data_IF_033252380904
#
_entry.id   IF_033252380904
#
_cell.length_a   1.000
_cell.length_b   1.000
_cell.length_c   1.000
_cell.angle_alpha   90.00
_cell.angle_beta   90.00
_cell.angle_gamma   90.00
#
_symmetry.space_group_name_H-M   'P 1'
#
loop_
_entity.id
_entity.type
_entity.pdbx_description
1 polymer ?
#
# COMPACT_ATOMS: atom_id res chain seq x y z
N UNK A 1 30.91 17.13 7.43
CA UNK A 1 30.73 17.18 9.01
C UNK A 1 29.59 17.44 8.89
N UNK A 2 27.95 16.67 9.76
CA UNK A 2 27.09 17.29 9.76
C UNK A 2 26.96 18.26 11.03
N UNK A 3 27.91 18.67 11.91
CA UNK A 3 28.41 20.00 12.78
C UNK A 3 27.91 20.94 12.98
N UNK A 4 28.48 21.05 11.44
CA UNK A 4 28.84 22.30 10.66
C UNK A 4 27.19 22.64 9.66
N UNK A 5 26.62 21.98 9.64
CA UNK A 5 25.07 22.06 8.84
C UNK A 5 24.27 23.22 9.95
N UNK A 6 23.85 24.23 9.25
CA UNK A 6 22.50 24.60 9.29
C UNK A 6 21.16 23.68 9.67
N UNK A 7 20.17 24.27 9.89
CA UNK A 7 19.06 23.96 10.25
C UNK A 7 18.34 23.50 8.97
N UNK A 8 18.57 24.13 8.11
CA UNK A 8 17.77 24.11 6.53
C UNK A 8 18.78 22.90 6.04
N UNK A 9 19.83 22.91 6.00
CA UNK A 9 20.80 22.03 5.04
C UNK A 9 20.51 20.72 5.91
N UNK A 10 20.51 20.41 7.30
CA UNK A 10 20.32 19.35 7.86
C UNK A 10 18.52 18.75 7.07
N UNK A 11 17.74 19.51 7.47
CA UNK A 11 16.71 18.99 7.35
C UNK A 11 16.34 18.58 5.85
N UNK A 12 17.02 19.14 4.88
CA UNK A 12 17.17 18.50 2.86
C UNK A 12 18.30 17.34 3.20
N UNK A 13 19.34 17.44 3.96
CA UNK A 13 20.31 16.15 3.63
C UNK A 13 19.42 14.81 4.62
N UNK A 14 18.49 15.31 5.92
CA UNK A 14 17.59 14.10 6.10
C UNK A 14 16.41 13.53 5.17
N UNK A 15 16.13 14.62 3.99
CA UNK A 15 15.22 13.98 3.50
C UNK A 15 15.71 13.61 2.06
N UNK A 16 16.64 13.79 1.63
CA UNK A 16 17.63 12.78 0.76
C UNK A 16 18.08 11.33 1.09
N UNK A 17 18.29 11.23 2.41
CA UNK A 17 18.31 9.93 3.31
C UNK A 17 17.00 9.15 3.31
N UNK A 18 16.36 10.30 3.54
CA UNK A 18 15.03 9.29 3.86
C UNK A 18 14.07 8.85 2.29
N UNK A 19 14.20 9.81 1.16
CA UNK A 19 14.10 9.59 -0.14
C UNK A 19 14.92 8.12 -0.62
N UNK A 20 16.39 7.94 -0.38
CA UNK A 20 16.71 7.05 -1.07
C UNK A 20 16.66 6.21 -0.49
N UNK A 21 16.31 5.77 0.86
CA UNK A 21 16.00 4.67 2.00
C UNK A 21 14.62 3.97 1.68
N UNK A 22 13.78 5.21 1.53
CA UNK A 22 12.54 4.29 0.59
C UNK A 22 12.58 4.28 -0.93
N UNK A 23 12.97 4.23 -1.81
CA UNK A 23 13.43 4.17 -2.93
C UNK A 23 13.44 2.81 -2.98
N UNK A 24 14.83 2.22 -2.29
CA UNK A 24 15.52 1.34 -1.89
C UNK A 24 15.15 0.05 -1.55
N UNK A 25 14.13 0.37 -0.06
CA UNK A 25 13.10 -0.63 0.44
C UNK A 25 12.04 -1.05 -0.69
N UNK A 26 11.62 -0.13 -1.80
CA UNK A 26 10.10 -0.40 -2.82
C UNK A 26 11.27 -1.02 -3.47
N UNK A 27 12.21 -0.81 -4.23
CA UNK A 27 12.89 -1.50 -4.90
C UNK A 27 12.91 -2.54 -4.86
N UNK A 28 13.43 -3.08 -3.54
CA UNK A 28 13.69 -4.78 -2.94
C UNK A 28 12.34 -5.26 -2.99
N UNK A 29 11.68 -4.58 -2.80
CA UNK A 29 10.55 -5.26 -2.14
C UNK A 29 9.51 -5.89 -3.41
N UNK A 30 9.96 -4.63 -4.47
CA UNK A 30 9.40 -4.96 -6.13
C UNK A 30 10.47 -6.56 -6.87
N UNK A 31 11.48 -6.13 -7.11
CA UNK A 31 12.75 -7.10 -7.51
C UNK A 31 13.54 -8.28 -6.66
N UNK A 32 13.50 -8.27 -5.52
CA UNK A 32 13.80 -9.56 -4.51
C UNK A 32 13.21 -10.82 -5.47
N UNK A 33 13.48 -11.59 -5.54
CA UNK A 33 13.54 -13.02 -6.11
C UNK A 33 12.87 -13.52 -4.76
N UNK A 34 11.56 -14.22 -4.61
CA UNK A 34 11.34 -14.71 -3.53
C UNK A 34 10.58 -16.11 -4.30
N UNK A 35 10.98 -17.17 -3.89
CA UNK A 35 11.03 -18.75 -3.84
C UNK A 35 9.23 -18.37 -4.31
N UNK A 36 8.66 -19.35 -5.38
CA UNK A 36 7.30 -19.79 -5.41
C UNK A 36 6.92 -20.89 -6.00
N UNK A 37 6.00 -21.04 -6.36
CA UNK A 37 5.36 -22.61 -6.56
C UNK A 37 5.62 -22.83 -8.38
N UNK A 38 5.78 -21.55 -9.12
CA UNK A 38 5.93 -21.06 -10.45
C UNK A 38 7.03 -21.14 -11.41
N UNK A 39 8.18 -20.63 -10.75
CA UNK A 39 8.95 -20.14 -11.36
C UNK A 39 10.20 -20.63 -10.42
N UNK A 40 11.66 -20.81 -11.07
CA UNK A 40 12.57 -21.88 -10.39
C UNK A 40 13.68 -20.48 -11.06
N UNK A 41 14.30 -19.83 -9.63
CA UNK A 41 15.59 -19.42 -10.49
C UNK A 41 16.92 -19.14 -9.27
N UNK A 42 17.41 -20.00 -8.49
CA UNK A 42 18.39 -20.23 -7.88
C UNK A 42 19.81 -19.54 -7.74
N UNK A 43 20.12 -18.78 -9.09
CA UNK A 43 20.65 -17.78 -9.19
C UNK A 43 20.45 -16.32 -9.09
N UNK A 44 19.26 -15.94 -9.04
CA UNK A 44 18.60 -14.66 -8.37
C UNK A 44 18.06 -14.86 -6.97
N UNK A 45 18.26 -16.13 -6.55
CA UNK A 45 17.87 -15.91 -5.06
C UNK A 45 18.14 -15.00 -4.03
N UNK A 46 17.46 -14.01 -2.95
CA UNK A 46 18.20 -13.26 -1.81
C UNK A 46 18.89 -11.77 -2.53
N UNK A 47 18.99 -12.04 -4.27
CA UNK A 47 19.59 -10.47 -5.24
C UNK A 47 18.18 -9.45 -4.84
N UNK A 48 18.69 -8.19 -4.48
CA UNK A 48 18.02 -7.29 -4.91
C UNK A 48 17.75 -6.49 -6.33
N UNK A 49 18.58 -5.67 -5.91
CA UNK A 49 19.09 -4.30 -6.89
C UNK A 49 19.90 -4.26 -6.86
N UNK A 50 21.24 -3.26 -8.18
CA UNK A 50 22.21 -2.99 -7.94
C UNK A 50 22.28 -1.86 -6.85
N UNK A 51 23.67 -1.45 -5.85
CA UNK A 51 23.34 -0.62 -5.23
C UNK A 51 24.39 0.58 -5.66
N UNK A 52 23.93 2.14 -6.02
CA UNK A 52 24.27 3.22 -6.38
C UNK A 52 24.63 4.18 -5.34
N UNK A 53 25.55 4.36 -5.00
CA UNK A 53 25.72 5.82 -4.13
C UNK A 53 26.29 6.81 -5.11
N UNK A 54 26.73 7.71 -3.98
CA UNK A 54 27.17 9.17 -4.67
C UNK A 54 28.27 9.12 -5.40
N UNK A 55 29.28 8.39 -4.55
CA UNK A 55 30.55 8.06 -5.21
C UNK A 55 30.96 7.08 -6.44
N UNK A 56 29.21 6.68 -6.67
CA UNK A 56 29.97 5.98 -7.74
C UNK A 56 29.80 6.18 -8.91
N UNK A 57 30.80 5.84 -9.52
CA UNK A 57 31.16 6.26 -11.57
C UNK A 57 30.08 5.73 -12.50
N UNK A 58 30.13 6.38 -13.13
CA UNK A 58 29.03 6.05 -14.59
C UNK A 58 29.93 4.63 -14.62
N UNK A 59 31.15 4.57 -14.83
CA UNK A 59 32.04 3.16 -15.27
C UNK A 59 31.27 1.82 -14.76
N UNK A 60 31.23 1.96 -13.39
CA UNK A 60 31.17 1.40 -11.99
C UNK A 60 29.50 0.88 -12.34
N UNK A 61 28.63 2.09 -12.64
CA UNK A 61 27.16 1.68 -13.00
C UNK A 61 26.79 0.94 -13.98
N UNK A 62 27.40 1.14 -15.18
CA UNK A 62 27.78 0.22 -16.17
C UNK A 62 27.92 -0.89 -15.65
N UNK A 63 28.39 -1.30 -15.37
CA UNK A 63 29.07 -3.04 -14.68
C UNK A 63 28.78 -3.03 -13.31
N UNK A 64 27.49 -2.82 -12.42
CA UNK A 64 27.28 -2.95 -11.23
C UNK A 64 25.77 -4.13 -11.03
N UNK A 65 26.91 -5.40 -10.18
CA UNK A 65 25.43 -6.66 -10.46
C UNK A 65 24.72 -6.06 -9.21
N UNK A 66 23.57 -7.33 -9.30
CA UNK A 66 22.57 -7.15 -8.36
C UNK A 66 23.18 -6.99 -6.96
N UNK A 67 22.97 -6.46 -5.52
CA UNK A 67 23.53 -6.81 -4.65
C UNK A 67 22.24 -7.64 -3.97
N UNK A 68 22.99 -8.38 -2.84
CA UNK A 68 22.38 -9.03 -1.97
C UNK A 68 21.25 -8.18 -1.13
N UNK A 69 20.25 -8.95 -1.11
CA UNK A 69 18.99 -7.82 -0.23
C UNK A 69 19.58 -7.38 0.97
N UNK A 70 20.40 -8.31 2.00
CA UNK A 70 21.22 -7.94 3.40
C UNK A 70 22.00 -6.81 2.99
N UNK A 71 23.12 -6.58 2.40
CA UNK A 71 23.49 -5.98 1.99
C UNK A 71 22.91 -4.36 1.64
N UNK A 72 21.75 -4.38 1.02
CA UNK A 72 20.97 -2.99 0.81
C UNK A 72 20.34 -2.61 2.58
N UNK A 73 19.97 -3.46 2.57
CA UNK A 73 19.30 -3.39 4.03
C UNK A 73 20.85 -2.43 4.89
N UNK A 74 21.26 -3.66 5.05
CA UNK A 74 22.60 -2.97 5.73
C UNK A 74 23.94 -1.76 5.41
N UNK A 75 23.67 -1.69 4.41
CA UNK A 75 24.74 -0.75 3.38
C UNK A 75 23.81 0.57 3.22
N UNK A 76 22.76 0.80 3.06
CA UNK A 76 21.61 1.80 2.57
C UNK A 76 20.89 1.84 3.34
N UNK A 77 19.26 1.08 3.45
CA UNK A 77 18.24 1.42 3.86
C UNK A 77 18.56 2.04 5.68
N UNK A 78 18.67 0.93 5.96
CA UNK A 78 18.87 1.27 7.51
C UNK A 78 19.81 2.65 7.58
N UNK A 79 21.32 2.62 7.31
CA UNK A 79 22.02 3.55 7.75
C UNK A 79 21.20 5.50 7.28
N UNK A 80 20.47 5.21 6.11
CA UNK A 80 19.87 6.10 5.40
C UNK A 80 18.61 6.12 6.33
N UNK A 81 17.91 5.77 6.75
CA UNK A 81 17.18 5.82 8.06
C UNK A 81 17.36 6.27 9.08
N UNK A 82 18.66 6.05 10.03
CA UNK A 82 19.34 6.54 10.66
C UNK A 82 19.87 7.68 10.95
N UNK A 83 20.05 8.38 9.66
CA UNK A 83 20.74 9.37 9.67
C UNK A 83 19.34 10.35 9.20
N UNK A 84 18.65 9.98 8.68
CA UNK A 84 17.28 10.60 8.54
C UNK A 84 16.50 11.24 9.85
N UNK A 85 16.49 10.16 10.79
CA UNK A 85 16.01 10.25 12.02
C UNK A 85 17.15 11.38 12.83
N UNK A 86 18.08 10.94 13.07
CA UNK A 86 19.50 12.24 13.26
C UNK A 86 19.10 13.57 13.14
N UNK A 87 19.42 13.60 11.34
CA UNK A 87 19.66 15.23 10.70
C UNK A 87 17.58 15.84 11.74
N UNK A 88 16.90 14.80 11.18
CA UNK A 88 15.46 15.27 11.05
C UNK A 88 14.89 15.62 12.70
N UNK A 89 15.72 15.38 13.77
CA UNK A 89 15.10 15.58 15.30
C UNK A 89 15.38 16.35 15.41
N UNK A 90 13.74 16.63 16.50
CA UNK A 90 13.51 18.13 16.31
C UNK A 90 12.65 19.05 15.19
N UNK A 91 12.50 18.72 14.00
CA UNK A 91 11.96 19.08 12.81
C UNK A 91 10.78 19.16 12.70
N UNK A 92 9.84 20.16 12.65
CA UNK A 92 8.30 19.93 12.06
C UNK A 92 8.11 20.55 10.94
N UNK A 93 7.26 19.20 9.83
CA UNK A 93 7.09 19.25 9.03
C UNK A 93 5.93 20.19 8.33
N UNK A 94 6.06 21.82 7.73
CA UNK A 94 4.95 22.61 7.34
C UNK A 94 3.57 22.22 7.19
N UNK A 95 3.83 21.22 6.55
CA UNK A 95 2.71 20.28 5.52
C UNK A 95 2.39 18.58 5.13
N UNK A 96 1.80 18.08 4.97
CA UNK A 96 1.61 16.75 4.73
C UNK A 96 2.17 16.14 3.68
N UNK A 97 3.35 16.91 3.08
CA UNK A 97 3.82 16.27 1.71
C UNK A 97 5.01 16.55 1.93
N UNK A 98 5.25 16.88 3.09
CA UNK A 98 6.84 17.48 3.34
C UNK A 98 7.40 16.10 4.14
N UNK A 99 8.53 15.63 4.18
CA UNK A 99 9.20 14.62 4.96
C UNK A 99 9.25 15.25 6.14
N UNK A 100 8.44 14.22 7.80
CA UNK A 100 8.64 14.53 8.52
C UNK A 100 9.52 13.38 9.40
N UNK A 101 9.86 13.86 10.67
CA UNK A 101 10.84 12.41 11.68
C UNK A 101 9.03 11.18 11.97
N UNK A 102 7.67 11.53 11.74
CA UNK A 102 7.03 10.33 11.88
C UNK A 102 7.23 9.62 10.70
N UNK A 103 7.24 9.95 9.19
CA UNK A 103 7.66 9.62 7.83
C UNK A 103 8.98 8.48 8.21
N UNK A 104 9.67 8.90 8.59
CA UNK A 104 10.97 8.12 8.47
C UNK A 104 11.14 6.97 9.60
N UNK A 105 10.07 7.09 11.15
CA UNK A 105 9.19 6.00 12.03
C UNK A 105 8.70 5.21 11.13
N UNK A 106 7.50 5.58 10.22
CA UNK A 106 7.06 4.83 9.80
C UNK A 106 7.97 3.96 8.81
N UNK A 107 8.88 4.52 7.47
CA UNK A 107 9.38 3.45 6.87
C UNK A 107 10.35 2.39 7.59
N UNK A 108 10.86 2.96 8.79
CA UNK A 108 12.03 2.11 9.86
C UNK A 108 10.54 0.92 10.44
N UNK A 109 9.60 1.04 10.04
CA UNK A 109 8.09 0.65 10.91
C UNK A 109 8.31 -1.04 9.47
N UNK A 110 7.80 -0.62 8.76
CA UNK A 110 7.78 -1.14 7.00
C UNK A 110 9.28 -1.97 7.18
N UNK A 111 10.62 -1.28 7.09
CA UNK A 111 11.48 -2.35 6.97
C UNK A 111 11.96 -3.18 7.80
N UNK A 112 11.92 -3.12 9.01
CA UNK A 112 11.84 -3.99 9.95
C UNK A 112 11.19 -5.53 9.91
N UNK A 113 9.45 -4.60 9.63
CA UNK A 113 8.56 -6.05 9.46
C UNK A 113 9.15 -7.03 8.20
N UNK A 114 9.31 -6.01 7.70
CA UNK A 114 9.62 -7.53 5.72
C UNK A 114 10.88 -7.95 6.36
N UNK A 115 11.93 -7.19 7.33
CA UNK A 115 13.26 -8.14 8.16
C UNK A 115 12.52 -9.36 8.94
N UNK A 116 12.00 -8.96 9.33
CA UNK A 116 11.22 -9.87 10.82
C UNK A 116 11.21 -11.26 10.05
N UNK A 117 9.87 -11.12 9.02
CA UNK A 117 9.45 -11.90 8.14
C UNK A 117 10.51 -12.68 7.30
N UNK A 118 11.41 -12.15 6.95
CA UNK A 118 12.35 -12.65 5.81
C UNK A 118 13.35 -13.59 6.64
N UNK A 119 13.53 -13.38 7.96
CA UNK A 119 14.40 -13.71 8.90
C UNK A 119 13.94 -14.52 9.92
N UNK A 120 12.97 -14.72 10.16
CA UNK A 120 11.64 -15.11 11.43
C UNK A 120 12.43 -14.56 12.48
N UNK A 121 12.88 -13.13 12.26
CA UNK A 121 13.77 -12.67 13.70
C UNK A 121 12.92 -11.55 14.82
N UNK A 122 12.67 -12.53 15.62
CA UNK A 122 11.76 -11.71 16.40
C UNK A 122 12.55 -10.20 17.72
N UNK A 123 13.42 -9.69 17.16
CA UNK A 123 13.74 -8.52 17.33
C UNK A 123 13.50 -7.47 16.49
N UNK A 124 13.38 -7.90 15.19
CA UNK A 124 13.03 -7.45 14.20
C UNK A 124 11.43 -6.71 14.06
N UNK A 125 10.74 -8.14 14.86
CA UNK A 125 9.32 -7.58 15.20
C UNK A 125 8.95 -6.50 16.35
N UNK A 126 9.95 -7.09 17.39
CA UNK A 126 10.06 -5.62 18.23
C UNK A 126 10.14 -4.03 17.52
N UNK A 127 11.25 -3.81 16.90
CA UNK A 127 11.87 -2.50 16.21
C UNK A 127 10.75 -2.27 15.50
N UNK A 128 9.58 -3.22 14.60
CA UNK A 128 8.81 -2.71 13.98
C UNK A 128 7.39 -2.42 14.32
N UNK A 129 7.37 -2.87 16.06
CA UNK A 129 6.12 -2.33 16.88
C UNK A 129 6.50 -0.97 17.09
N UNK A 130 7.62 -0.81 17.81
CA UNK A 130 8.43 0.15 18.28
C UNK A 130 8.13 1.84 17.25
N UNK A 131 8.99 1.46 16.23
CA UNK A 131 8.82 2.22 15.38
C UNK A 131 7.51 2.58 14.80
N UNK A 132 6.64 1.69 14.54
CA UNK A 132 5.22 2.03 14.70
C UNK A 132 4.07 2.80 15.28
N UNK A 133 4.79 2.57 16.56
CA UNK A 133 4.35 3.39 17.90
C UNK A 133 4.94 4.50 18.32
N UNK A 134 5.94 5.12 17.51
CA UNK A 134 6.57 6.13 17.78
C UNK A 134 6.01 6.90 16.51
N UNK A 135 5.73 6.35 15.14
CA UNK A 135 5.33 7.12 14.10
C UNK A 135 3.86 7.31 14.47
N UNK A 136 2.81 6.82 15.08
CA UNK A 136 1.65 6.94 15.45
C UNK A 136 2.01 8.43 16.21
N UNK A 137 2.47 8.42 17.33
CA UNK A 137 2.79 9.52 18.46
C UNK A 137 3.49 10.73 17.97
N UNK A 138 4.71 10.97 16.92
CA UNK A 138 4.97 11.58 16.43
C UNK A 138 4.12 12.42 15.40
N UNK A 139 3.40 11.67 14.80
CA UNK A 139 2.80 12.13 13.59
C UNK A 139 1.07 13.20 13.96
N UNK A 140 0.81 12.57 15.46
CA UNK A 140 -0.72 13.32 15.74
C UNK A 140 -1.45 13.06 15.28
N UNK A 141 -1.21 11.63 14.31
CA UNK A 141 -2.51 11.70 13.26
C UNK A 141 -3.30 10.64 13.77
N UNK A 142 -4.73 10.52 13.10
CA UNK A 142 -5.75 9.87 13.99
C UNK A 142 -6.69 9.08 12.60
N UNK A 143 -6.92 7.65 12.61
CA UNK A 143 -7.60 6.98 11.36
C UNK A 143 -9.19 7.75 11.01
N UNK A 144 -9.31 7.62 10.10
CA UNK A 144 -10.56 8.39 9.21
C UNK A 144 -11.55 8.00 10.33
N UNK A 145 -12.79 8.59 9.98
CA UNK A 145 -13.74 8.70 10.90
C UNK A 145 -14.53 8.00 9.92
N UNK A 146 -15.92 7.51 9.77
CA UNK A 146 -16.78 7.25 8.49
C UNK A 146 -17.08 8.21 7.93
N UNK A 147 -17.54 9.58 8.26
CA UNK A 147 -17.60 11.27 7.63
C UNK A 147 -16.69 11.18 7.33
N UNK A 148 -15.30 11.41 7.60
CA UNK A 148 -14.33 11.41 6.65
C UNK A 148 -13.94 10.67 5.43
N UNK A 149 -14.24 9.44 5.67
CA UNK A 149 -13.71 8.25 5.14
C UNK A 149 -14.89 8.01 3.93
N UNK A 150 -15.77 8.73 3.94
CA UNK A 150 -17.42 8.49 3.20
C UNK A 150 -17.41 9.76 2.50
N UNK A 151 -16.61 10.97 2.88
CA UNK A 151 -16.83 12.28 1.86
C UNK A 151 -16.40 12.30 0.39
N UNK A 152 -17.23 12.32 -0.28
CA UNK A 152 -17.05 12.71 -1.56
C UNK A 152 -16.15 13.46 -2.37
N UNK A 153 -16.05 14.97 -1.39
CA UNK A 153 -15.15 15.66 -1.98
C UNK A 153 -13.87 15.68 -1.60
N UNK A 154 -13.75 15.39 -0.10
CA UNK A 154 -11.72 15.43 0.81
C UNK A 154 -11.92 14.28 1.43
N UNK A 155 -12.38 12.84 1.06
CA UNK A 155 -11.70 11.62 1.51
C UNK A 155 -10.61 11.07 1.24
N UNK A 156 -10.32 10.20 0.46
CA UNK A 156 -9.29 9.52 -0.29
C UNK A 156 -8.81 10.71 -1.29
N UNK A 157 -8.94 12.00 -1.12
CA UNK A 157 -8.38 13.09 -2.24
C UNK A 157 -7.97 13.85 -2.03
N UNK A 158 -7.10 14.07 -0.40
CA UNK A 158 -6.96 15.62 0.10
C UNK A 158 -6.30 15.08 1.63
N UNK A 159 -4.67 15.53 1.03
CA UNK A 159 -4.40 15.14 2.09
C UNK A 159 -4.49 16.40 3.44
N UNK A 160 -5.24 17.76 3.21
CA UNK A 160 -5.63 18.65 4.08
C UNK A 160 -6.73 18.45 4.64
N UNK A 161 -7.60 18.01 4.55
CA UNK A 161 -9.18 17.99 4.67
C UNK A 161 -9.59 16.79 5.93
N UNK A 162 -8.59 15.36 6.48
CA UNK A 162 -8.79 14.79 7.17
C UNK A 162 -7.06 15.18 7.96
N UNK A 163 -7.10 13.91 8.77
CA UNK A 163 -5.84 14.08 9.96
C UNK A 163 -5.29 12.80 10.27
N UNK A 164 -5.57 11.59 8.87
CA UNK A 164 -4.67 10.46 9.11
C UNK A 164 -3.71 10.02 8.13
N UNK A 165 -3.22 10.95 7.33
CA UNK A 165 -2.00 10.82 6.13
C UNK A 165 -1.08 11.33 7.32
N UNK A 166 0.34 11.09 7.03
CA UNK A 166 1.59 10.64 8.03
C UNK A 166 1.90 11.54 6.79
N UNK A 167 1.95 11.11 5.57
CA UNK A 167 2.84 11.59 4.30
C UNK A 167 1.53 11.48 2.94
N UNK A 168 1.87 12.06 2.38
CA UNK A 168 0.53 12.52 0.88
C UNK A 168 1.87 12.71 -0.28
N UNK A 169 1.01 12.24 -1.83
CA UNK A 169 1.77 12.90 -2.45
C UNK A 169 0.66 14.28 -3.45
N UNK A 170 1.10 15.38 -3.08
CA UNK A 170 0.46 16.18 -3.91
C UNK A 170 0.54 16.21 -5.97
N UNK A 171 -0.80 16.57 -6.77
CA UNK A 171 -0.50 16.19 -7.82
C UNK A 171 -1.35 17.38 -8.39
N UNK A 172 -0.36 18.88 -8.58
CA UNK A 172 -0.69 20.04 -8.90
C UNK A 172 -1.49 20.30 -10.23
N UNK A 173 -2.67 20.94 -10.36
CA UNK A 173 -3.73 20.75 -11.02
C UNK A 173 -3.00 21.14 -12.72
N UNK A 174 -1.87 21.74 -12.90
CA UNK A 174 -1.04 22.39 -14.18
C UNK A 174 -0.28 21.12 -14.66
N UNK A 175 -0.12 19.95 -13.98
CA UNK A 175 0.36 18.64 -14.13
C UNK A 175 -0.61 17.72 -14.51
N UNK A 176 -1.66 18.06 -14.44
CA UNK A 176 -2.70 16.75 -14.62
C UNK A 176 -2.70 16.71 -15.93
N UNK A 177 -2.79 15.35 -16.81
CA UNK A 177 -2.94 15.04 -18.19
C UNK A 177 -3.91 14.29 -18.14
N UNK A 178 -5.29 14.96 -18.21
CA UNK A 178 -6.45 14.38 -18.69
C UNK A 178 -6.25 12.85 -18.31
N UNK A 179 -5.79 11.81 -19.21
CA UNK A 179 -5.73 10.56 -18.89
C UNK A 179 -4.62 10.37 -18.07
N UNK A 180 -4.01 10.66 -17.69
CA UNK A 180 -2.12 10.06 -17.21
C UNK A 180 -2.86 10.58 -15.35
N UNK A 181 -3.65 10.45 -15.03
CA UNK A 181 -3.35 10.84 -13.22
C UNK A 181 -3.77 9.31 -13.09
N UNK A 182 -3.59 9.18 -11.66
CA UNK A 182 -4.45 7.73 -10.49
C UNK A 182 -5.73 8.68 -10.86
N UNK A 183 -6.70 9.16 -10.19
CA UNK A 183 -7.51 9.32 -10.72
C UNK A 183 -8.49 9.17 -11.60
N UNK A 184 -7.97 9.30 -13.14
CA UNK A 184 -8.73 8.83 -14.27
C UNK A 184 -8.74 7.09 -14.21
N UNK A 185 -7.51 6.77 -13.83
CA UNK A 185 -7.71 5.28 -13.84
C UNK A 185 -8.38 4.72 -12.52
N UNK A 186 -8.50 5.23 -11.24
CA UNK A 186 -9.24 5.03 -10.32
C UNK A 186 -10.95 5.10 -10.04
N UNK A 187 -11.06 6.31 -10.27
CA UNK A 187 -12.36 6.75 -9.81
C UNK A 187 -13.34 6.40 -11.20
N UNK A 188 -14.59 5.86 -10.91
CA UNK A 188 -15.56 5.19 -11.27
C UNK A 188 -16.27 6.65 -11.41
N UNK A 189 -16.32 7.53 -11.12
CA UNK A 189 -17.06 9.08 -11.14
C UNK A 189 -16.49 10.21 -12.38
N UNK A 190 -15.68 10.26 -12.64
CA UNK A 190 -14.77 10.68 -13.38
C UNK A 190 -15.57 10.91 -14.61
N UNK A 191 -15.97 11.72 -15.29
CA UNK A 191 -16.56 12.50 -16.46
C UNK A 191 -15.44 12.52 -18.03
N UNK A 192 -14.07 12.84 -17.86
CA UNK A 192 -13.09 13.22 -18.80
C UNK A 192 -12.00 11.78 -19.38
N UNK A 193 -12.25 10.46 -18.43
CA UNK A 193 -11.60 9.65 -18.70
C UNK A 193 -12.14 8.06 -19.18
N UNK A 194 -11.82 7.07 -19.87
CA UNK A 194 -12.79 6.13 -20.12
C UNK A 194 -12.27 4.77 -19.33
N UNK A 195 -10.88 5.49 -18.49
CA UNK A 195 -10.19 3.95 -17.75
C UNK A 195 -10.97 4.32 -16.50
N UNK A 196 -11.18 4.94 -15.56
CA UNK A 196 -12.12 4.66 -14.13
C UNK A 196 -13.71 4.19 -14.72
N UNK A 197 -14.38 4.73 -15.59
CA UNK A 197 -15.47 4.88 -15.29
C UNK A 197 -15.76 3.29 -16.85
N UNK A 198 -15.32 3.21 -17.69
CA UNK A 198 -15.63 2.49 -18.58
C UNK A 198 -14.82 0.86 -18.23
N UNK A 199 -13.40 0.87 -17.39
CA UNK A 199 -13.16 -0.19 -16.88
C UNK A 199 -13.19 -0.10 -15.39
N UNK A 200 -14.44 0.28 -14.96
CA UNK A 200 -14.37 -0.10 -13.39
C UNK A 200 -13.61 -0.72 -12.56
N UNK A 201 -12.85 -0.04 -11.69
CA UNK A 201 -12.12 -1.20 -10.80
C UNK A 201 -13.23 -1.81 -9.42
N UNK A 202 -13.31 -2.46 -9.85
CA UNK A 202 -14.14 -3.61 -8.33
C UNK A 202 -13.12 -4.85 -7.89
N UNK A 203 -14.00 -4.57 -6.32
CA UNK A 203 -13.32 -5.56 -5.10
C UNK A 203 -13.60 -6.73 -5.67
N UNK A 204 -12.87 -7.69 -5.24
CA UNK A 204 -13.64 -8.87 -5.80
C UNK A 204 -14.50 -9.47 -5.04
N UNK A 205 -15.30 -10.22 -5.45
CA UNK A 205 -16.79 -10.34 -4.60
C UNK A 205 -16.34 -10.96 -3.27
N UNK A 206 -15.90 -11.85 -3.61
CA UNK A 206 -15.52 -12.90 -2.09
C UNK A 206 -14.76 -11.80 -0.98
N UNK A 207 -14.35 -11.06 -1.24
CA UNK A 207 -13.33 -10.03 -0.50
C UNK A 207 -14.85 -8.98 -0.23
N UNK A 208 -15.43 -8.57 -0.88
CA UNK A 208 -16.55 -7.36 -0.42
C UNK A 208 -17.02 -8.38 0.64
N UNK A 209 -17.92 -9.68 0.18
CA UNK A 209 -18.57 -10.42 0.96
C UNK A 209 -18.35 -10.95 2.43
N UNK A 210 -16.80 -10.90 3.01
CA UNK A 210 -16.12 -11.13 3.83
C UNK A 210 -16.23 -9.80 4.53
N UNK A 211 -16.80 -8.75 4.33
CA UNK A 211 -16.87 -7.23 5.22
C UNK A 211 -18.28 -7.23 6.29
N UNK A 212 -17.82 -6.89 7.50
CA UNK A 212 -19.15 -7.19 8.51
C UNK A 212 -20.13 -5.85 7.70
N UNK A 213 -20.95 -5.90 7.54
CA UNK A 213 -22.25 -5.48 7.68
C UNK A 213 -22.18 -4.00 8.23
N UNK A 214 -22.07 -3.89 9.21
CA UNK A 214 -21.67 -3.15 10.41
C UNK A 214 -20.43 -2.20 10.44
N UNK A 215 -19.11 -2.78 9.04
CA UNK A 215 -18.35 -2.10 9.13
C UNK A 215 -18.36 -1.06 8.13
N UNK A 216 -18.12 0.61 8.20
CA UNK A 216 -18.70 1.09 7.15
C UNK A 216 -17.80 1.25 5.97
N UNK A 217 -16.02 0.47 6.05
CA UNK A 217 -15.44 0.82 4.63
C UNK A 217 -16.05 -0.04 3.58
N UNK A 218 -17.20 -1.32 3.85
CA UNK A 218 -18.11 -1.63 3.20
C UNK A 218 -19.06 -0.75 2.09
N UNK A 219 -19.01 0.74 1.99
CA UNK A 219 -19.28 1.78 1.60
C UNK A 219 -18.48 2.14 0.32
N UNK A 220 -16.94 1.64 0.84
CA UNK A 220 -16.18 1.88 -0.36
C UNK A 220 -16.71 1.50 -1.98
N UNK A 221 -17.44 0.40 -1.80
CA UNK A 221 -17.78 -0.12 -2.71
C UNK A 221 -19.59 -0.45 -3.79
N UNK A 222 -19.95 -0.26 -4.53
CA UNK A 222 -21.57 -0.47 -4.90
C UNK A 222 -21.62 -1.72 -4.27
N UNK A 223 -22.68 -1.60 -3.36
CA UNK A 223 -23.81 -3.50 -3.37
C UNK A 223 -24.29 -3.74 -4.41
N UNK A 224 -24.12 -4.90 -4.79
CA UNK A 224 -25.16 -5.68 -5.29
C UNK A 224 -26.68 -5.75 -5.30
N UNK A 225 -26.83 -5.77 -4.07
CA UNK A 225 -28.03 -4.99 -3.73
C UNK A 225 -28.93 -3.81 -3.65
N UNK A 226 -28.10 -2.39 -3.92
CA UNK A 226 -28.68 -0.87 -3.86
C UNK A 226 -29.85 -0.79 -5.00
N UNK A 227 -29.90 -1.74 -5.76
CA UNK A 227 -30.91 -1.80 -7.04
C UNK A 227 -32.11 -2.54 -6.26
N UNK A 228 -32.06 -3.35 -5.59
CA UNK A 228 -33.46 -4.19 -5.36
C UNK A 228 -34.44 -3.05 -4.15
N UNK A 229 -35.70 -2.42 -4.61
CA UNK A 229 -36.34 -2.02 -4.04
C UNK A 229 -36.59 -2.60 -2.39
N UNK A 230 -36.81 -3.74 -1.94
CA UNK A 230 -36.89 -4.66 -1.06
C UNK A 230 -35.84 -5.05 0.13
N UNK A 231 -34.36 -4.29 -0.22
CA UNK A 231 -33.54 -4.73 0.84
C UNK A 231 -32.78 -3.16 0.69
N UNK A 232 -32.93 -3.29 2.38
CA UNK A 232 -32.21 -2.20 2.66
C UNK A 232 -30.86 -1.12 2.09
N UNK A 233 -30.65 -0.70 1.51
CA UNK A 233 -29.50 0.32 0.55
C UNK A 233 -28.67 1.05 1.38
N UNK A 234 -27.54 1.46 1.26
CA UNK A 234 -26.85 2.70 1.76
C UNK A 234 -27.14 4.20 1.24
N UNK A 235 -27.48 5.13 1.17
CA UNK A 235 -27.64 6.23 0.89
C UNK A 235 -26.51 6.78 0.63
N UNK A 236 -25.32 6.49 -0.69
CA UNK A 236 -24.37 6.47 -1.22
C UNK A 236 -24.49 8.11 -1.55
N UNK A 237 -23.00 8.63 -0.99
CA UNK A 237 -23.00 9.60 -0.92
C UNK A 237 -22.21 10.37 -2.50
N UNK A 238 -22.85 10.98 -3.32
CA UNK A 238 -22.20 11.15 -5.00
C UNK A 238 -22.22 13.06 -5.10
N UNK A 239 -21.29 13.04 -5.65
CA UNK A 239 -20.74 14.56 -6.33
C UNK A 239 -21.49 14.54 -7.31
N UNK A 240 -21.67 13.70 -8.22
CA UNK A 240 -22.47 13.94 -9.75
C UNK A 240 -23.66 14.50 -9.50
N UNK A 241 -24.25 14.98 -10.06
CA UNK A 241 -25.41 15.45 -10.27
C UNK A 241 -26.90 14.40 -10.43
N UNK A 242 -26.23 13.21 -11.24
CA UNK A 242 -27.03 12.37 -11.64
C UNK A 242 -27.90 11.48 -9.83
N UNK A 243 -26.47 11.80 -8.82
CA UNK A 243 -25.99 11.11 -7.34
C UNK A 243 -27.12 9.30 -7.85
N UNK A 244 -28.43 9.15 -7.15
CA UNK A 244 -28.10 7.43 -7.24
C UNK A 244 -28.63 6.63 -8.02
N UNK A 245 -28.99 7.81 -9.18
CA UNK A 245 -29.24 6.72 -11.06
C UNK A 245 -28.04 6.38 -11.50
N UNK A 246 -26.96 7.42 -11.77
CA UNK A 246 -25.49 7.32 -12.15
C UNK A 246 -25.18 5.49 -11.14
N UNK A 247 -25.07 5.67 -9.98
CA UNK A 247 -24.38 4.48 -9.52
C UNK A 247 -25.30 3.19 -9.65
N UNK A 248 -26.44 3.70 -10.52
CA UNK A 248 -27.27 2.32 -10.57
C UNK A 248 -27.10 1.36 -11.72
N UNK A 249 -26.19 2.53 -12.85
CA UNK A 249 -25.61 2.37 -14.08
C UNK A 249 -24.73 1.42 -13.62
N UNK A 250 -23.77 1.70 -13.17
CA UNK A 250 -22.15 1.45 -12.77
C UNK A 250 -22.00 -0.25 -12.65
N UNK A 251 -21.01 -0.93 -12.65
CA UNK A 251 -20.93 -2.36 -12.05
C UNK A 251 -20.97 -2.72 -10.63
N UNK A 252 -22.00 -4.02 -10.35
CA UNK A 252 -21.70 -4.02 -8.85
C UNK A 252 -19.89 -4.47 -8.69
N UNK A 253 -19.95 -4.00 -7.06
CA UNK A 253 -18.43 -3.97 -6.81
C UNK A 253 -17.84 -2.77 -7.29
N UNK A 254 -18.20 -2.10 -7.97
CA UNK A 254 -17.32 -0.73 -8.47
C UNK A 254 -16.26 0.29 -7.35
N UNK A 255 -15.27 0.46 -7.45
CA UNK A 255 -15.12 1.45 -6.02
C UNK A 255 -15.69 2.52 -6.19
N UNK A 256 -15.83 3.30 -5.63
CA UNK A 256 -16.52 4.76 -4.94
C UNK A 256 -15.38 5.10 -3.42
N UNK A 257 -14.37 4.78 -3.55
CA UNK A 257 -12.91 5.13 -2.22
C UNK A 257 -12.21 6.04 -3.02
N UNK A 258 -12.04 6.18 -4.51
CA UNK A 258 -11.31 7.13 -5.00
C UNK A 258 -12.07 7.77 -5.73
N UNK A 259 -12.19 9.33 -5.44
CA UNK A 259 -13.27 10.16 -6.19
C UNK A 259 -12.73 11.28 -6.32
N UNK A 260 -12.87 11.84 -7.35
CA UNK A 260 -12.74 13.67 -8.21
C UNK A 260 -11.91 14.17 -6.91
N UNK A 261 -11.04 15.47 -7.26
CA UNK A 261 -10.74 16.06 -5.76
C UNK A 261 -11.53 16.98 -5.96
N UNK A 262 -12.35 17.41 -4.92
CA UNK A 262 -13.24 18.74 -4.55
C UNK A 262 -14.73 18.08 -5.14
N UNK A 263 -14.84 17.19 -5.36
CA UNK A 263 -16.20 16.27 -6.02
C UNK A 263 -16.35 16.94 -8.05
N UNK A 264 -14.82 17.25 -8.28
CA UNK A 264 -15.18 17.97 -9.67
C UNK A 264 -14.79 16.83 -10.74
N UNK A 265 -16.08 15.65 -11.35
CA UNK A 265 -16.25 14.93 -12.00
C UNK A 265 -16.06 15.37 -13.59
N UNK A 266 -16.42 16.39 -13.41
CA UNK A 266 -16.15 16.99 -15.23
C UNK A 266 -15.00 17.99 -15.60
N UNK A 267 -14.20 18.44 -14.62
CA UNK A 267 -12.75 19.11 -15.07
C UNK A 267 -12.12 18.07 -14.25
N UNK A 268 -11.47 17.79 -15.08
CA UNK A 268 -10.08 17.10 -15.57
C UNK A 268 -8.96 17.71 -14.13
N UNK A 269 -8.75 18.97 -14.56
CA UNK A 269 -7.48 19.69 -13.67
C UNK A 269 -8.03 20.07 -12.39
N UNK A 270 -9.04 19.93 -12.03
CA UNK A 270 -9.29 20.05 -10.69
C UNK A 270 -9.64 18.64 -10.38
N UNK A 271 -10.68 17.65 -10.56
CA UNK A 271 -10.98 16.43 -10.04
C UNK A 271 -9.87 15.53 -10.12
N UNK A 272 -8.65 15.60 -11.35
CA UNK A 272 -7.56 14.78 -11.21
C UNK A 272 -6.62 15.01 -10.41
N UNK A 273 -6.09 16.57 -10.04
CA UNK A 273 -5.43 16.89 -9.05
C UNK A 273 -5.67 16.58 -7.21
N UNK A 274 -6.29 15.09 -7.53
CA UNK A 274 -6.25 14.63 -6.35
C UNK A 274 -4.78 13.88 -5.24
N UNK A 275 -5.15 14.57 -4.34
CA UNK A 275 -3.74 13.91 -3.40
C UNK A 275 -3.66 12.07 -3.10
N UNK A 276 -2.47 11.83 -3.03
CA UNK A 276 -2.67 10.40 -2.89
C UNK A 276 -1.94 10.02 -1.31
N UNK A 277 -2.63 9.07 -0.90
CA UNK A 277 -1.99 9.08 0.79
C UNK A 277 -0.65 7.84 0.11
N UNK A 278 0.09 8.09 0.09
CA UNK A 278 1.75 7.18 0.28
C UNK A 278 1.79 6.45 2.41
N UNK A 279 1.79 6.75 3.08
CA UNK A 279 1.48 6.42 4.47
C UNK A 279 0.56 7.30 5.31
N UNK A 280 -0.18 6.18 5.48
CA UNK A 280 -1.95 6.95 6.95
C UNK A 280 -1.38 5.97 8.24
N UNK A 281 -1.58 6.66 8.81
CA UNK A 281 -1.60 6.32 10.23
C UNK A 281 -2.25 4.76 10.53
N UNK A 282 -2.94 4.41 10.07
CA UNK A 282 -3.53 3.54 9.95
C UNK A 282 -2.66 2.12 9.90
N UNK A 283 -1.73 2.09 8.86
CA UNK A 283 -0.87 1.17 8.50
C UNK A 283 -0.41 0.99 9.81
N UNK A 284 0.48 1.93 10.14
CA UNK A 284 1.06 2.36 11.26
C UNK A 284 0.58 1.11 13.01
N UNK A 285 -0.52 1.02 12.96
CA UNK A 285 -1.45 0.50 13.57
C UNK A 285 -1.66 -0.95 13.57
N UNK A 286 -1.98 -1.57 12.34
CA UNK A 286 -1.73 -3.05 11.69
C UNK A 286 -0.12 -3.24 11.80
N UNK A 287 0.95 -2.12 11.53
CA UNK A 287 2.09 -3.31 11.48
C UNK A 287 2.04 -3.66 13.24
N UNK A 288 2.22 -2.44 13.81
CA UNK A 288 2.00 -2.38 15.56
C UNK A 288 1.76 -3.94 15.84
N UNK A 289 0.23 -4.18 15.87
CA UNK A 289 -0.76 -5.29 16.21
C UNK A 289 -0.28 -6.56 15.44
N UNK A 290 0.74 -6.65 14.33
CA UNK A 290 1.11 -7.52 13.36
C UNK A 290 2.26 -7.83 14.09
N UNK A 291 3.31 -6.96 14.26
CA UNK A 291 4.58 -7.55 15.21
C UNK A 291 4.54 -7.51 16.68
N UNK A 292 3.55 -7.29 17.22
CA UNK A 292 3.29 -7.54 18.78
C UNK A 292 2.45 -9.03 18.79
N UNK A 293 1.93 -9.73 18.08
CA UNK A 293 1.31 -10.64 17.64
C UNK A 293 2.97 -11.66 17.19
N UNK A 294 3.76 -11.36 17.39
CA UNK A 294 4.74 -11.93 17.33
C UNK A 294 5.96 -12.42 18.40
N UNK A 295 5.57 -11.45 19.42
CA UNK A 295 6.10 -11.41 20.43
C UNK A 295 4.80 -11.80 21.62
N UNK A 296 3.72 -11.33 21.30
CA UNK A 296 2.23 -12.12 22.26
C UNK A 296 1.24 -11.94 21.30
N UNK A 297 1.30 -12.93 21.11
CA UNK A 297 -0.33 -13.31 20.09
C UNK A 297 -1.37 -13.09 20.98
N UNK A 298 -1.99 -12.63 21.93
CA UNK A 298 -2.94 -12.15 22.84
C UNK A 298 -2.43 -10.47 22.56
N UNK A 299 -1.58 -9.56 22.50
CA UNK A 299 -1.39 -8.39 22.34
C UNK A 299 -1.55 -8.07 21.05
N UNK A 300 -1.49 -8.78 19.96
CA UNK A 300 -1.90 -8.64 18.47
C UNK A 300 -3.50 -8.65 18.82
N UNK A 301 -4.19 -9.66 19.21
CA UNK A 301 -5.52 -9.55 18.92
C UNK A 301 -6.11 -8.55 19.77
N UNK A 302 -5.65 -8.24 20.44
CA UNK A 302 -6.18 -6.73 21.36
C UNK A 302 -6.03 -5.39 20.69
N UNK A 303 -4.71 -5.56 20.35
CA UNK A 303 -4.49 -4.42 18.77
C UNK A 303 -5.51 -4.12 18.14
N UNK A 304 -6.28 -5.69 17.23
CA UNK A 304 -6.63 -5.13 15.93
C UNK A 304 -8.08 -5.34 16.80
N UNK A 305 -8.43 -5.76 17.49
CA UNK A 305 -9.77 -5.73 18.20
C UNK A 305 -10.54 -4.25 18.67
N UNK A 306 -9.22 -3.51 19.17
CA UNK A 306 -9.32 -2.09 19.44
C UNK A 306 -9.26 -1.63 18.22
N UNK A 307 -8.66 -1.08 17.40
CA UNK A 307 -8.61 -1.07 16.51
C UNK A 307 -10.21 -0.71 15.57
N UNK A 308 -10.37 -1.94 15.24
CA UNK A 308 -11.85 -2.50 14.31
C UNK A 308 -12.94 -1.68 15.30
N UNK A 309 -13.00 -1.95 16.30
CA UNK A 309 -13.76 -1.33 17.50
C UNK A 309 -14.02 0.04 17.44
N UNK A 310 -12.97 0.82 17.63
CA UNK A 310 -12.73 2.23 17.96
C UNK A 310 -12.75 2.68 16.55
N UNK A 311 -12.76 2.32 15.06
CA UNK A 311 -12.56 3.11 14.33
C UNK A 311 -13.04 2.55 12.52
N UNK A 312 -13.82 1.51 12.85
CA UNK A 312 -14.04 0.57 11.76
C UNK A 312 -15.62 0.20 11.84
N UNK A 313 -16.22 -0.47 13.13
CA UNK A 313 -17.04 -1.07 13.17
C UNK A 313 -17.96 -0.18 13.87
N UNK A 314 -19.02 -0.19 13.34
CA UNK A 314 -20.34 1.05 13.92
C UNK A 314 -21.07 0.18 14.72
N UNK A 315 -20.80 0.40 16.19
CA UNK A 315 -21.25 0.04 17.45
C UNK A 315 -20.42 -1.37 18.14
N UNK A 316 -19.25 -1.54 17.50
CA UNK A 316 -18.16 -2.52 18.13
C UNK A 316 -18.72 -3.44 17.83
N UNK A 317 -18.01 -4.62 18.35
CA UNK A 317 -18.53 -6.07 18.58
C UNK A 317 -17.83 -6.40 17.56
N UNK A 318 -16.29 -6.01 17.21
CA UNK A 318 -15.65 -7.18 16.62
C UNK A 318 -14.77 -7.97 17.45
N UNK A 319 -14.30 -9.03 17.37
CA UNK A 319 -13.85 -9.77 18.15
C UNK A 319 -12.72 -11.06 17.32
N UNK A 320 -11.73 -11.25 17.17
CA UNK A 320 -10.73 -12.18 16.34
C UNK A 320 -10.09 -12.79 17.08
N UNK A 321 -10.94 -13.73 18.23
CA UNK A 321 -9.70 -13.94 19.28
C UNK A 321 -10.14 -15.93 18.79
N UNK A 322 -11.30 -15.94 17.87
CA UNK A 322 -11.81 -17.06 17.91
C UNK A 322 -11.10 -17.20 16.95
N UNK A 323 -10.72 -16.87 15.76
CA UNK A 323 -10.08 -16.87 14.53
C UNK A 323 -8.41 -17.37 14.08
N UNK A 324 -8.14 -16.92 15.55
CA UNK A 324 -6.63 -16.11 15.92
C UNK A 324 -5.79 -17.19 17.05
N UNK A 325 -6.19 -18.81 16.24
CA UNK A 325 -5.75 -19.58 17.34
C UNK A 325 -4.04 -19.73 17.72
N UNK A 326 -3.13 -19.06 16.21
CA UNK A 326 -1.68 -18.85 16.31
C UNK A 326 -1.55 -17.76 15.74
N UNK A 327 -0.33 -17.48 15.83
CA UNK A 327 0.41 -16.18 14.70
C UNK A 327 -0.35 -16.27 13.49
N UNK A 328 -0.33 -17.29 12.80
CA UNK A 328 -0.08 -17.36 11.34
C UNK A 328 -1.65 -16.91 10.93
N UNK A 329 -2.67 -17.78 12.06
CA UNK A 329 -3.94 -17.67 11.72
C UNK A 329 -4.12 -15.96 11.74
N UNK A 330 -3.68 -15.57 12.94
CA UNK A 330 -3.85 -14.05 13.64
C UNK A 330 -3.90 -13.47 12.29
N UNK A 331 -2.38 -13.48 11.35
CA UNK A 331 -2.04 -12.97 10.74
C UNK A 331 -2.74 -13.00 8.92
N UNK A 332 -3.68 -14.07 9.07
CA UNK A 332 -4.75 -14.06 8.03
C UNK A 332 -5.57 -13.30 8.31
N UNK A 333 -6.09 -13.09 9.21
CA UNK A 333 -7.29 -12.32 9.66
C UNK A 333 -6.68 -10.64 9.47
N UNK A 334 -6.05 -10.38 10.12
CA UNK A 334 -5.54 -9.16 10.16
C UNK A 334 -5.20 -8.50 8.54
N UNK A 335 -4.44 -9.94 7.61
CA UNK A 335 -4.13 -9.80 6.24
C UNK A 335 -5.77 -9.40 5.39
N UNK A 336 -6.72 -10.02 5.93
CA UNK A 336 -8.34 -9.62 5.42
C UNK A 336 -8.51 -8.10 5.66
N UNK A 337 -8.16 -7.98 6.84
CA UNK A 337 -8.61 -6.20 7.54
C UNK A 337 -7.79 -5.30 6.52
N UNK A 338 -6.22 -6.00 6.12
CA UNK A 338 -5.69 -4.79 5.34
C UNK A 338 -5.89 -4.47 4.17
N UNK A 339 -6.32 -5.75 3.54
CA UNK A 339 -6.74 -5.94 2.12
C UNK A 339 -7.73 -4.72 1.85
N UNK A 340 -9.28 -4.94 3.05
CA UNK A 340 -10.11 -4.18 2.69
C UNK A 340 -9.35 -2.50 3.09
N UNK A 341 -8.82 -2.44 4.25
CA UNK A 341 -8.84 -0.68 4.55
C UNK A 341 -7.16 -0.36 3.28
N UNK A 342 -6.62 -1.28 3.04
CA UNK A 342 -5.38 -0.28 1.97
C UNK A 342 -5.91 -0.98 0.52
N UNK A 343 -7.37 -1.28 0.22
CA UNK A 343 -7.62 -1.46 -1.12
C UNK A 343 -7.44 -0.27 -1.95
N UNK A 344 -6.79 -0.72 -3.14
CA UNK A 344 -6.21 0.08 -3.88
C UNK A 344 -4.99 0.90 -3.98
N UNK A 345 -4.56 1.29 -2.50
CA UNK A 345 -3.45 1.96 -1.91
C UNK A 345 -2.09 1.68 -2.16
N UNK A 346 -1.99 0.12 -2.97
CA UNK A 346 -0.47 -0.12 -3.86
C UNK A 346 0.19 -1.00 -2.76
N UNK A 347 0.11 -1.00 -1.40
CA UNK A 347 0.99 -1.16 -0.39
C UNK A 347 1.02 -3.08 0.18
N UNK A 348 -0.57 -3.57 0.00
CA UNK A 348 -0.79 -4.56 0.13
C UNK A 348 -0.30 -5.84 -0.67
N UNK A 349 0.41 -5.66 -1.61
CA UNK A 349 1.09 -6.78 -3.02
C UNK A 349 2.23 -7.03 -1.58
N UNK A 350 2.58 -6.24 -1.49
CA UNK A 350 3.97 -6.36 -0.38
C UNK A 350 4.07 -6.99 0.59
N UNK A 351 2.63 -6.99 1.32
CA UNK A 351 2.62 -7.71 2.54
C UNK A 351 2.11 -9.26 1.70
N UNK A 352 1.21 -9.81 1.11
CA UNK A 352 1.22 -10.39 0.13
C UNK A 352 2.34 -11.50 -0.28
N UNK A 353 3.18 -10.64 -0.91
CA UNK A 353 4.56 -11.11 -0.98
C UNK A 353 5.51 -11.68 0.01
N UNK A 354 5.24 -10.73 0.85
CA UNK A 354 6.53 -11.30 1.84
C UNK A 354 6.09 -12.25 2.56
N UNK A 355 4.41 -12.85 3.14
CA UNK A 355 3.47 -13.50 4.03
C UNK A 355 3.44 -14.84 2.75
N UNK A 356 4.05 -15.31 1.43
CA UNK A 356 3.66 -16.02 0.80
C UNK A 356 2.23 -16.34 0.80
N UNK A 357 1.13 -15.21 0.30
CA UNK A 357 -0.16 -15.31 0.49
C UNK A 357 -0.44 -16.07 -1.39
N UNK A 358 -1.71 -16.44 -1.08
CA UNK A 358 -2.24 -17.15 -2.38
C UNK A 358 -2.70 -15.94 -3.05
N UNK A 359 -3.14 -16.20 -4.64
CA UNK A 359 -4.30 -15.36 -5.35
C UNK A 359 -5.80 -16.05 -5.35
N UNK A 360 -6.48 -15.73 -5.43
CA UNK A 360 -7.52 -16.42 -5.41
C UNK A 360 -8.41 -15.23 -6.20
N UNK A 361 -8.46 -15.73 -7.52
CA UNK A 361 -9.97 -14.97 -8.35
C UNK A 361 -10.77 -15.45 -9.15
N UNK A 362 -10.45 -17.08 -9.54
CA UNK A 362 -11.26 -17.56 -10.07
C UNK A 362 -12.14 -18.57 -9.00
N UNK A 363 -13.54 -18.36 -8.81
CA UNK A 363 -14.30 -19.48 -8.28
C UNK A 363 -15.51 -19.20 -8.60
N UNK A 364 -16.55 -20.38 -8.33
CA UNK A 364 -17.99 -19.88 -8.96
C UNK A 364 -18.70 -18.92 -8.28
N UNK A 365 -19.39 -17.89 -9.35
CA UNK A 365 -19.32 -16.11 -8.75
C UNK A 365 -18.78 -15.67 -8.79
N UNK A 366 -17.32 -15.53 -9.09
CA UNK A 366 -16.16 -14.89 -9.26
C UNK A 366 -17.11 -13.32 -10.36
N UNK A 367 -16.38 -11.86 -10.01
CA UNK A 367 -16.71 -11.10 -10.52
C UNK A 367 -15.63 -10.50 -11.67
N UNK A 368 -14.39 -11.84 -11.48
CA UNK A 368 -13.38 -11.17 -12.01
C UNK A 368 -13.35 -12.08 -13.74
N UNK A 369 -12.90 -11.10 -14.91
CA UNK A 369 -12.99 -11.38 -16.22
C UNK A 369 -12.32 -12.91 -16.42
N UNK A 370 -12.59 -13.06 -17.37
CA UNK A 370 -12.46 -14.78 -17.60
C UNK A 370 -10.73 -14.69 -17.61
N UNK A 371 -9.93 -13.73 -18.13
CA UNK A 371 -8.44 -13.86 -18.17
C UNK A 371 -7.72 -13.81 -17.40
N UNK A 372 -8.64 -13.21 -16.55
CA UNK A 372 -7.60 -12.14 -14.98
C UNK A 372 -7.62 -13.25 -13.72
N UNK A 373 -8.79 -14.62 -13.98
CA UNK A 373 -9.20 -15.64 -12.93
C UNK A 373 -7.79 -16.23 -12.43
N UNK A 374 -6.82 -16.14 -11.95
CA UNK A 374 -5.46 -16.36 -11.53
C UNK A 374 -5.55 -16.82 -10.61
N UNK A 375 -5.55 -18.63 -10.04
CA UNK A 375 -5.28 -18.72 -8.65
C UNK A 375 -3.55 -18.79 -8.67
N UNK A 376 -3.28 -19.10 -7.79
CA UNK A 376 -1.83 -19.49 -7.02
C UNK A 376 -2.71 -20.38 -5.55
N UNK A 377 -1.32 -21.53 -5.53
CA UNK A 377 -0.94 -21.62 -4.47
C UNK A 377 0.47 -21.31 -3.69
N UNK A 378 0.50 -20.78 -2.52
CA UNK A 378 0.97 -19.30 -1.93
C UNK A 378 1.47 -18.04 -3.20
N UNK A 379 2.90 -17.66 -3.26
CA UNK A 379 3.39 -16.23 -3.42
C UNK A 379 2.69 -16.11 -5.27
N UNK A 380 2.33 -15.24 -5.95
CA UNK A 380 2.48 -15.17 -7.29
C UNK A 380 3.66 -14.91 -7.69
N UNK A 381 4.05 -15.99 -9.27
CA UNK A 381 5.35 -15.74 -9.82
C UNK A 381 5.41 -14.01 -9.93
N UNK A 382 4.04 -13.20 -10.82
CA UNK A 382 4.31 -11.87 -10.96
C UNK A 382 4.60 -10.98 -9.89
N UNK A 383 4.82 -11.47 -8.83
CA UNK A 383 5.41 -10.76 -7.76
C UNK A 383 6.74 -10.56 -7.62
N UNK A 384 7.75 -10.95 -8.18
CA UNK A 384 8.59 -10.91 -8.49
C UNK A 384 8.82 -10.41 -10.17
N UNK A 385 9.47 -9.23 -9.87
CA UNK A 385 8.96 -7.99 -11.29
C UNK A 385 10.29 -8.40 -11.99
N UNK A 386 10.62 -8.71 -13.49
CA UNK A 386 11.37 -8.32 -14.28
C UNK A 386 12.06 -7.37 -14.29
N UNK A 387 13.13 -7.01 -14.30
CA UNK A 387 14.27 -5.96 -14.52
C UNK A 387 13.73 -5.13 -16.01
N UNK A 388 13.50 -4.18 -16.20
CA UNK A 388 13.44 -3.44 -17.92
C UNK A 388 14.35 -3.99 -18.42
N UNK A 389 14.49 -3.95 -19.88
CA UNK A 389 15.18 -4.38 -20.97
C UNK A 389 16.23 -2.93 -21.03
N UNK A 390 15.40 -1.91 -20.98
CA UNK A 390 16.28 -0.60 -20.62
C UNK A 390 17.87 -0.64 -19.69
N UNK A 391 17.43 -1.02 -18.92
CA UNK A 391 18.11 -1.40 -17.09
C UNK A 391 19.25 -2.29 -17.86
N UNK A 392 19.02 -3.72 -18.50
CA UNK A 392 19.75 -4.83 -18.74
C UNK A 392 20.54 -4.43 -19.99
N UNK A 393 19.97 -3.33 -20.89
CA UNK A 393 21.06 -3.17 -22.34
C UNK A 393 22.36 -1.76 -21.69
N UNK A 394 21.86 -0.97 -20.31
CA UNK A 394 22.90 -0.23 -19.86
C UNK A 394 23.40 -0.59 -18.79
N UNK A 395 23.10 -1.84 -18.18
CA UNK A 395 24.14 -2.79 -17.00
C UNK A 395 24.03 -4.17 -17.35
N UNK A 396 25.20 -4.64 -18.69
CA UNK A 396 24.45 -5.79 -19.39
C UNK A 396 25.26 -7.02 -18.09
N UNK A 397 25.45 -6.87 -16.97
CA UNK A 397 25.85 -7.83 -16.30
C UNK A 397 24.64 -8.06 -15.50
N UNK A 398 23.56 -7.63 -14.90
CA UNK A 398 22.03 -7.57 -14.87
C UNK A 398 21.17 -8.49 -15.78
N UNK A 399 21.69 -8.29 -16.33
CA UNK A 399 20.88 -9.66 -17.98
C UNK A 399 21.14 -10.57 -17.66
N UNK A 400 22.35 -11.71 -16.93
CA UNK A 400 22.27 -12.91 -16.66
C UNK A 400 21.43 -13.00 -14.91
N UNK A 401 21.07 -11.87 -14.28
CA UNK A 401 20.86 -11.80 -13.12
C UNK A 401 19.21 -11.70 -13.12
N UNK A 402 18.30 -11.82 -14.25
CA UNK A 402 17.31 -11.00 -14.16
C UNK A 402 16.02 -12.20 -13.53
N UNK A 403 15.10 -11.76 -12.96
CA UNK A 403 14.05 -12.46 -12.68
C UNK A 403 13.86 -13.60 -13.99
N UNK A 404 12.59 -14.48 -13.88
CA UNK A 404 12.45 -15.29 -14.76
C UNK A 404 11.26 -14.22 -15.36
N UNK A 405 10.64 -14.85 -16.45
CA UNK A 405 9.50 -13.96 -17.22
C UNK A 405 8.42 -15.50 -16.48
N UNK A 406 7.30 -14.36 -15.74
CA UNK A 406 5.81 -15.22 -14.96
C UNK A 406 5.24 -15.40 -15.95
N UNK A 407 4.64 -14.94 -17.44
CA UNK A 407 3.76 -14.18 -17.85
C UNK A 407 3.10 -15.56 -18.45
N UNK A 408 3.39 -16.55 -18.73
CA UNK A 408 3.14 -17.92 -18.96
C UNK A 408 2.49 -19.34 -17.49
N UNK A 409 3.10 -19.00 -16.92
CA UNK A 409 3.05 -19.70 -15.59
C UNK A 409 2.25 -20.53 -15.02
N UNK A 410 0.47 -19.20 -14.93
CA UNK A 410 -0.41 -19.59 -14.03
C UNK A 410 -1.23 -19.52 -15.31
N UNK A 411 -2.48 -20.36 -15.09
CA UNK A 411 -3.37 -20.16 -16.47
C UNK A 411 -4.78 -19.45 -15.75
N UNK A 412 -5.31 -19.30 -16.44
CA UNK A 412 -6.96 -18.84 -15.45
C UNK A 412 -7.80 -19.99 -15.61
N UNK A 413 -8.27 -19.75 -14.24
CA UNK A 413 -9.73 -20.79 -13.98
C UNK A 413 -10.40 -20.94 -14.98
N UNK A 414 -10.70 -22.31 -15.21
CA UNK A 414 -12.12 -22.28 -16.28
C UNK A 414 -13.43 -22.61 -15.51
N UNK A 415 -13.56 -23.15 -14.47
CA UNK A 415 -14.45 -23.29 -13.91
C UNK A 415 -14.50 -24.83 -13.42
#
# INVERSE_FOLDING_TARGET
DFATLDATQKSYLGFAYAYRAMFYLDLVRLYEFKENNYTEAPGVLGLGVPIVLPETTEAEAKNNPRAKVDDIYDQVIFPDLDKAEELLSGFTAPDKYTISPALVYGLKARAWLERGTAKNDAEAYVSAAEYARLAINASGCTPLTQEQWEDPSNGFNSATANNAWIWGLALPSESVANLFCFTAHMSTENAWSAYGNDACRCINSNLYNSIDLRDFRRHSWLDPDRKDPEKESYDYKSCRKEGKEYFNELPDYANIKFRPAQGAYEDFKVGGAADHPYMRVEEMYFIEAEAKAHENLGEGIRLLNEFMNNYRIVGGGYDCTNMSSSVENFTNELMLQKRIEFWGEGIVMFDMKRLDMSTRRGYVGTNSPASYRLNTEGRAPYWNFVISRGETQNNPVIATQNNPDPSQTVKPWNG
#
